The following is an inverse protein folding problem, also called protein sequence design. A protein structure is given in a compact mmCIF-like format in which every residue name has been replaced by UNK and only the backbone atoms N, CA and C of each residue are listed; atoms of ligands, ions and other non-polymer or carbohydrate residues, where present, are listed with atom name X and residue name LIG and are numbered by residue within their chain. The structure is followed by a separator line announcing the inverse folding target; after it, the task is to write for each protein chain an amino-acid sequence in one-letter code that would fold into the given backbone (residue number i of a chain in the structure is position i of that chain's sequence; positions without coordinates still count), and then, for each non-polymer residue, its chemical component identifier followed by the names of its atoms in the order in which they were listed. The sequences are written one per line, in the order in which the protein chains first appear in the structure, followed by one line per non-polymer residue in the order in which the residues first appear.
data_IF_426903165007
#
_entry.id   IF_426903165007
#
_cell.length_a   1.000
_cell.length_b   1.000
_cell.length_c   1.000
_cell.angle_alpha   90.00
_cell.angle_beta   90.00
_cell.angle_gamma   90.00
#
_symmetry.space_group_name_H-M   'P 1'
#
loop_
_entity.id
_entity.type
_entity.pdbx_description
1 polymer ?
#
# COMPACT_ATOMS: atom_id res chain seq x y z
N UNK A 1 -28.61 -9.94 37.35
CA UNK A 1 -28.02 -9.71 39.18
C UNK A 1 -26.86 -9.97 38.79
N UNK A 2 -25.89 -9.38 39.77
CA UNK A 2 -24.25 -9.43 39.26
C UNK A 2 -23.85 -8.73 38.78
N UNK A 3 -23.55 -7.15 39.03
CA UNK A 3 -22.19 -6.69 38.00
C UNK A 3 -21.20 -7.25 39.31
N UNK A 4 -19.93 -6.84 38.42
CA UNK A 4 -18.89 -6.77 39.05
C UNK A 4 -17.76 -5.84 38.32
N UNK A 5 -17.35 -4.98 38.89
CA UNK A 5 -16.73 -3.93 38.59
C UNK A 5 -14.80 -3.99 38.51
N UNK A 6 -13.99 -4.06 37.62
CA UNK A 6 -13.01 -4.21 38.05
C UNK A 6 -12.08 -2.87 37.56
N UNK A 7 -11.19 -2.41 38.74
CA UNK A 7 -10.93 -1.21 38.52
C UNK A 7 -9.57 -1.96 37.82
N UNK A 8 -8.77 -1.06 37.08
CA UNK A 8 -7.34 -1.02 36.72
C UNK A 8 -6.64 0.07 37.06
N UNK A 9 -5.79 -0.19 37.63
CA UNK A 9 -5.27 1.08 38.21
C UNK A 9 -3.85 1.42 37.54
N UNK A 10 -3.74 3.19 37.58
CA UNK A 10 -2.76 3.74 36.99
C UNK A 10 -1.28 3.63 36.95
N UNK A 11 -0.24 3.10 35.95
CA UNK A 11 1.05 3.47 37.24
C UNK A 11 1.73 4.25 35.77
N UNK A 12 1.94 5.43 36.51
CA UNK A 12 3.14 6.38 35.71
C UNK A 12 4.50 5.62 35.89
N UNK A 13 5.24 5.77 34.83
CA UNK A 13 6.81 6.27 35.06
C UNK A 13 7.43 7.10 34.00
N UNK A 14 7.93 8.35 34.92
CA UNK A 14 8.63 9.14 34.74
C UNK A 14 10.06 8.53 34.54
N UNK A 15 10.64 9.07 33.39
CA UNK A 15 12.15 9.04 32.38
C UNK A 15 12.96 10.32 32.41
N UNK A 16 13.89 10.33 32.92
CA UNK A 16 15.04 11.88 32.92
C UNK A 16 15.54 11.96 31.81
N UNK A 17 15.87 13.02 31.35
CA UNK A 17 16.51 13.85 30.46
C UNK A 17 18.07 13.57 30.38
N UNK A 18 18.93 13.20 29.53
CA UNK A 18 20.15 12.96 30.06
C UNK A 18 20.79 13.86 29.27
N UNK A 19 21.15 14.97 29.25
CA UNK A 19 22.24 16.26 28.28
C UNK A 19 23.58 15.86 28.31
N UNK A 20 24.25 15.02 27.22
CA UNK A 20 25.59 15.17 26.97
C UNK A 20 26.29 16.60 26.23
N UNK A 21 27.32 16.57 26.67
CA UNK A 21 28.36 17.71 25.79
C UNK A 21 28.89 17.39 24.45
N UNK A 22 28.67 18.69 23.71
CA UNK A 22 30.03 18.70 22.87
C UNK A 22 31.12 18.73 22.84
N UNK A 23 32.03 18.00 21.78
CA UNK A 23 33.47 18.46 21.58
C UNK A 23 33.39 19.80 20.77
N UNK A 24 34.55 20.48 21.62
CA UNK A 24 35.07 21.62 20.77
C UNK A 24 36.13 21.43 19.53
N UNK A 25 35.97 21.93 18.60
CA UNK A 25 36.65 22.28 17.66
C UNK A 25 38.15 23.04 17.81
N UNK A 26 38.27 22.17 16.52
CA UNK A 26 40.39 22.56 16.34
C UNK A 26 40.98 23.07 15.31
N UNK A 27 41.40 24.15 15.54
CA UNK A 27 41.74 24.93 14.57
C UNK A 27 42.83 24.34 14.17
N UNK A 28 43.46 24.41 12.56
CA UNK A 28 44.22 24.14 12.37
C UNK A 28 44.87 24.96 10.76
N UNK A 29 45.79 25.51 10.82
CA UNK A 29 46.20 26.79 9.62
C UNK A 29 46.76 26.29 8.75
N UNK A 30 46.52 26.28 7.26
CA UNK A 30 47.44 26.75 6.58
C UNK A 30 47.74 25.96 5.24
N UNK A 31 47.74 24.98 4.56
CA UNK A 31 49.20 25.57 3.38
C UNK A 31 48.33 25.77 2.21
N UNK A 32 48.87 26.47 0.94
CA UNK A 32 48.71 26.66 -0.03
C UNK A 32 49.06 26.01 -1.07
N UNK A 33 48.32 24.87 -1.69
CA UNK A 33 48.96 24.39 -2.34
C UNK A 33 48.50 25.26 -3.93
N UNK A 34 49.48 24.56 -5.15
CA UNK A 34 49.15 26.20 -6.73
C UNK A 34 48.40 25.12 -7.61
N UNK A 35 47.80 25.91 -8.04
CA UNK A 35 46.88 25.53 -9.37
C UNK A 35 47.50 24.54 -9.98
N UNK A 36 46.27 23.03 -10.27
CA UNK A 36 46.44 22.26 -11.04
C UNK A 36 45.74 22.74 -12.47
N UNK A 37 46.52 22.45 -13.28
CA UNK A 37 46.23 22.84 -14.97
C UNK A 37 43.95 21.98 -15.40
N UNK A 38 43.95 23.00 -15.86
CA UNK A 38 42.68 22.93 -16.53
C UNK A 38 42.70 21.26 -16.90
N UNK A 39 41.70 20.03 -16.61
CA UNK A 39 41.33 19.06 -17.45
C UNK A 39 40.23 19.57 -18.12
N UNK A 40 40.11 19.10 -19.63
CA UNK A 40 39.11 19.35 -20.77
C UNK A 40 37.64 18.49 -19.83
N UNK A 41 36.72 19.54 -20.32
CA UNK A 41 35.35 19.42 -19.81
C UNK A 41 34.65 17.97 -20.10
N UNK A 42 35.01 16.72 -19.50
CA UNK A 42 34.11 15.43 -20.19
C UNK A 42 32.63 16.18 -20.41
N UNK A 43 31.81 15.80 -21.53
CA UNK A 43 30.55 15.82 -21.56
C UNK A 43 30.28 14.84 -20.73
N UNK A 44 29.41 15.56 -19.87
CA UNK A 44 27.89 14.75 -18.91
C UNK A 44 26.95 14.30 -19.46
N UNK A 45 26.83 13.09 -19.66
CA UNK A 45 25.77 12.03 -20.26
C UNK A 45 24.92 12.38 -19.53
N UNK A 46 23.64 13.13 -19.30
CA UNK A 46 22.35 13.17 -18.49
C UNK A 46 22.10 11.95 -18.46
N UNK A 47 21.87 10.93 -17.15
CA UNK A 47 21.10 9.94 -16.98
C UNK A 47 19.90 9.75 -17.85
N UNK A 48 20.34 8.90 -18.49
CA UNK A 48 18.74 8.20 -19.28
C UNK A 48 17.48 8.02 -18.55
N UNK A 49 16.71 9.11 -18.63
CA UNK A 49 15.31 8.32 -17.29
C UNK A 49 14.95 6.75 -17.94
N UNK A 50 14.80 6.14 -16.89
CA UNK A 50 14.38 4.88 -16.96
C UNK A 50 12.84 4.96 -18.07
N UNK A 51 12.38 4.60 -18.67
CA UNK A 51 11.47 4.27 -19.82
C UNK A 51 10.67 3.16 -18.67
N UNK A 52 9.74 3.73 -17.81
CA UNK A 52 8.66 2.80 -17.41
C UNK A 52 8.07 2.23 -18.39
N UNK A 53 8.59 0.52 -18.39
CA UNK A 53 8.29 -0.71 -18.95
C UNK A 53 6.44 -0.15 -18.90
N UNK A 54 5.63 0.05 -19.89
CA UNK A 54 4.07 -0.42 -19.24
C UNK A 54 3.64 -2.11 -19.38
N UNK A 55 3.40 -2.52 -18.35
CA UNK A 55 3.17 -3.77 -18.37
C UNK A 55 1.81 -3.81 -18.95
N UNK A 56 1.35 -4.97 -19.71
CA UNK A 56 0.66 -4.97 -20.52
C UNK A 56 -0.72 -5.30 -19.59
N UNK A 57 -2.35 -4.94 -19.86
CA UNK A 57 -3.00 -5.26 -19.08
C UNK A 57 -3.55 -6.77 -18.98
N UNK A 58 -3.52 -7.47 -17.67
CA UNK A 58 -4.51 -9.08 -17.39
C UNK A 58 -5.42 -8.87 -18.64
N UNK A 59 -5.69 -10.23 -18.87
CA UNK A 59 -7.13 -10.48 -19.21
C UNK A 59 -7.83 -10.67 -18.21
N UNK A 60 -9.36 -10.16 -18.31
CA UNK A 60 -10.59 -10.71 -17.19
C UNK A 60 -10.15 -12.25 -17.13
N UNK A 61 -10.40 -12.73 -15.95
CA UNK A 61 -10.49 -14.43 -15.40
C UNK A 61 -12.18 -14.10 -15.57
N UNK A 62 -12.65 -15.03 -16.21
CA UNK A 62 -14.21 -15.41 -16.69
C UNK A 62 -15.14 -15.81 -15.56
N UNK A 63 -14.76 -16.16 -13.62
CA UNK A 63 -15.62 -16.13 -12.85
C UNK A 63 -15.63 -15.01 -11.88
N UNK A 64 -14.31 -14.41 -12.22
CA UNK A 64 -13.63 -12.95 -11.51
C UNK A 64 -14.66 -11.70 -11.51
N UNK A 65 -14.56 -10.98 -11.11
CA UNK A 65 -14.83 -9.47 -11.26
C UNK A 65 -14.70 -8.93 -10.26
N UNK A 66 -14.77 -7.13 -9.85
CA UNK A 66 -14.47 -5.91 -8.92
C UNK A 66 -15.76 -6.13 -8.68
N UNK A 67 -16.43 -6.57 -7.47
CA UNK A 67 -17.88 -5.78 -6.76
C UNK A 67 -17.42 -4.99 -5.17
N UNK A 68 -18.42 -4.05 -5.18
CA UNK A 68 -18.76 -3.22 -4.40
C UNK A 68 -19.11 -3.39 -3.30
N UNK A 69 -18.98 -3.04 -1.99
CA UNK A 69 -20.38 -3.18 -0.54
C UNK A 69 -19.83 -2.01 -0.07
N UNK A 70 -21.19 -1.33 0.81
CA UNK A 70 -21.16 -0.05 1.47
C UNK A 70 -21.59 -0.90 2.99
N UNK A 71 -20.49 -0.69 3.95
CA UNK A 71 -21.16 -1.06 5.08
C UNK A 71 -21.45 0.12 6.29
N UNK A 72 -22.89 0.21 6.22
CA UNK A 72 -23.54 1.97 7.05
C UNK A 72 -24.02 1.34 8.48
N UNK A 73 -23.61 -0.32 9.05
CA UNK A 73 -24.03 -0.53 10.33
C UNK A 73 -23.00 0.34 11.21
N UNK A 74 -21.59 0.58 11.41
CA UNK A 74 -20.51 1.37 11.90
C UNK A 74 -21.05 2.64 12.02
N UNK A 75 -20.29 3.14 12.83
CA UNK A 75 -20.06 4.54 13.34
C UNK A 75 -19.30 5.74 12.20
N UNK A 76 -18.40 4.92 11.43
CA UNK A 76 -18.07 5.58 10.31
C UNK A 76 -18.34 4.35 9.30
N UNK A 77 -18.73 4.90 8.01
CA UNK A 77 -19.28 4.75 6.53
C UNK A 77 -18.05 3.86 6.18
N UNK A 78 -18.18 2.69 6.27
CA UNK A 78 -16.49 1.87 4.77
C UNK A 78 -17.05 1.53 3.64
N UNK A 79 -16.33 1.30 2.73
CA UNK A 79 -16.41 0.15 1.50
C UNK A 79 -15.41 -0.35 1.21
N UNK A 80 -15.74 -1.92 0.97
CA UNK A 80 -14.98 -2.65 0.17
C UNK A 80 -15.20 -2.78 -1.09
N UNK A 81 -14.25 -3.07 -2.29
CA UNK A 81 -13.85 -3.22 -3.25
C UNK A 81 -13.07 -4.32 -3.31
N UNK A 82 -13.86 -6.17 -3.58
CA UNK A 82 -13.35 -6.52 -3.64
C UNK A 82 -13.07 -7.94 -5.27
N UNK A 83 -12.15 -8.40 -5.28
CA UNK A 83 -12.32 -9.06 -6.53
C UNK A 83 -12.53 -10.84 -6.03
N UNK A 84 -13.66 -11.00 -6.77
CA UNK A 84 -14.34 -12.17 -6.11
C UNK A 84 -15.01 -12.98 -7.09
N UNK A 85 -15.08 -14.29 -6.91
CA UNK A 85 -16.23 -14.89 -7.57
C UNK A 85 -17.47 -14.55 -6.72
N UNK A 86 -18.59 -14.47 -7.37
CA UNK A 86 -20.00 -13.72 -6.85
C UNK A 86 -20.94 -14.68 -6.03
N UNK A 87 -21.47 -14.82 -4.58
CA UNK A 87 -21.91 -15.39 -3.86
C UNK A 87 -21.10 -16.77 -3.28
N UNK A 88 -19.70 -16.68 -3.52
CA UNK A 88 -18.68 -17.79 -2.70
C UNK A 88 -17.86 -16.70 -1.93
N UNK A 89 -16.63 -17.56 -0.76
CA UNK A 89 -16.06 -17.11 -0.27
C UNK A 89 -14.55 -16.82 -0.83
N UNK A 90 -14.73 -16.91 -2.55
CA UNK A 90 -13.91 -16.85 -3.43
C UNK A 90 -13.21 -15.63 -3.57
N UNK A 91 -12.65 -14.76 -2.76
CA UNK A 91 -12.26 -13.56 -2.68
C UNK A 91 -10.38 -13.33 -2.68
N UNK A 92 -9.55 -13.33 -3.81
CA UNK A 92 -8.18 -13.68 -3.24
C UNK A 92 -7.59 -12.26 -3.17
N UNK A 93 -8.74 -10.74 -3.00
CA UNK A 93 -8.09 -9.65 -3.10
C UNK A 93 -9.14 -8.36 -2.85
N UNK A 94 -9.05 -7.87 -1.55
CA UNK A 94 -9.54 -6.73 -1.48
C UNK A 94 -8.70 -5.48 -1.09
N UNK A 95 -9.83 -4.43 -1.61
CA UNK A 95 -9.81 -2.77 -1.48
C UNK A 95 -10.27 -2.06 0.32
N UNK A 96 -10.19 -2.14 1.02
CA UNK A 96 -11.24 -0.92 1.77
C UNK A 96 -11.11 0.38 1.88
N UNK A 97 -12.02 1.03 2.79
CA UNK A 97 -11.67 2.41 3.53
C UNK A 97 -12.76 2.82 4.12
N UNK A 98 -12.45 3.98 5.00
CA UNK A 98 -13.17 4.46 5.44
C UNK A 98 -13.70 5.55 4.77
N UNK A 99 -15.38 6.33 4.36
CA UNK A 99 -15.39 7.26 3.73
C UNK A 99 -14.68 8.51 3.68
N UNK A 100 -14.49 9.36 2.78
CA UNK A 100 -13.22 10.67 2.93
C UNK A 100 -12.20 10.32 3.69
N UNK A 101 -11.94 9.02 4.07
CA UNK A 101 -10.75 8.59 4.46
C UNK A 101 -8.92 8.65 4.19
N UNK A 102 -8.89 9.10 2.55
CA UNK A 102 -7.97 9.17 1.90
C UNK A 102 -7.00 8.24 2.10
N UNK A 103 -7.19 6.78 3.00
CA UNK A 103 -6.54 5.96 3.24
C UNK A 103 -7.17 4.53 2.72
N UNK A 104 -6.31 4.02 1.94
CA UNK A 104 -7.02 2.49 1.54
C UNK A 104 -6.29 1.68 2.12
N UNK A 105 -6.67 0.70 2.06
CA UNK A 105 -6.00 -0.82 2.85
C UNK A 105 -6.41 -1.85 2.00
N UNK A 106 -5.51 -2.29 1.16
CA UNK A 106 -5.10 -3.46 0.64
C UNK A 106 -4.96 -5.17 1.87
N UNK A 107 -6.01 -5.66 0.97
CA UNK A 107 -5.72 -7.17 1.76
C UNK A 107 -5.69 -8.46 0.94
N UNK A 108 -4.78 -9.33 1.53
CA UNK A 108 -3.81 -10.32 1.09
C UNK A 108 -4.54 -11.55 1.60
N UNK A 109 -5.47 -12.69 1.60
CA UNK A 109 -5.84 -13.51 2.32
C UNK A 109 -4.37 -14.76 1.52
N UNK A 110 -3.97 -16.04 2.93
CA UNK A 110 -3.49 -17.02 2.19
C UNK A 110 -2.09 -16.88 2.37
N UNK A 111 -1.54 -15.48 2.48
CA UNK A 111 0.17 -15.32 2.08
C UNK A 111 0.74 -15.79 3.38
N UNK A 112 2.02 -16.48 2.86
CA UNK A 112 3.44 -16.50 3.86
C UNK A 112 3.67 -15.80 5.16
N UNK A 113 3.54 -16.17 6.29
CA UNK A 113 4.02 -15.25 7.42
C UNK A 113 5.31 -14.98 7.82
N UNK A 114 6.24 -14.73 6.47
CA UNK A 114 7.91 -14.42 6.32
C UNK A 114 7.39 -13.08 5.49
N UNK A 115 6.15 -12.75 5.20
CA UNK A 115 5.96 -11.66 4.03
C UNK A 115 5.79 -10.32 4.72
N UNK A 116 6.77 -9.35 4.51
CA UNK A 116 7.40 -8.10 4.85
C UNK A 116 6.39 -7.14 3.74
N UNK A 117 6.10 -7.44 2.78
CA UNK A 117 5.57 -6.38 2.03
C UNK A 117 4.80 -6.72 1.09
N UNK A 118 3.97 -5.91 0.20
CA UNK A 118 3.13 -6.17 -0.64
C UNK A 118 3.33 -5.62 -2.03
N UNK A 119 3.92 -5.94 -3.30
CA UNK A 119 3.88 -5.16 -4.45
C UNK A 119 2.80 -5.19 -4.61
N UNK A 120 1.89 -3.72 -5.52
CA UNK A 120 1.21 -3.47 -6.61
C UNK A 120 1.33 -3.27 -8.03
N UNK A 121 1.23 -3.29 -8.74
CA UNK A 121 1.29 -3.01 -10.38
C UNK A 121 -0.13 -2.44 -10.88
N UNK A 122 -0.32 -1.58 -11.65
CA UNK A 122 -1.01 -0.80 -12.38
C UNK A 122 -1.25 -0.49 -13.76
N UNK A 123 -1.24 0.34 -14.62
CA UNK A 123 -1.20 1.12 -15.94
C UNK A 123 -0.06 2.08 -15.18
N UNK A 124 -0.35 2.98 -14.55
CA UNK A 124 0.44 3.80 -14.10
C UNK A 124 2.58 3.77 -13.52
N UNK A 125 2.20 2.27 -13.68
CA UNK A 125 4.05 1.69 -12.62
C UNK A 125 3.92 0.31 -11.49
N UNK A 126 4.56 0.42 -11.12
CA UNK A 126 4.08 -0.47 -9.52
C UNK A 126 4.85 0.37 -8.18
N UNK A 127 4.40 -0.23 -7.12
CA UNK A 127 4.75 0.16 -6.09
C UNK A 127 4.59 -0.97 -4.81
N UNK A 128 6.00 -0.89 -3.56
CA UNK A 128 6.03 -1.88 -3.29
C UNK A 128 5.12 -0.99 -1.67
N UNK A 129 4.54 -1.89 -0.54
CA UNK A 129 3.97 -1.20 0.64
C UNK A 129 4.28 -2.21 1.84
N UNK A 130 4.98 -1.69 2.78
CA UNK A 130 5.64 -2.61 3.92
C UNK A 130 3.66 -2.98 4.63
N UNK A 131 3.83 -4.25 5.04
CA UNK A 131 2.82 -5.13 5.48
C UNK A 131 2.68 -4.14 7.08
N UNK A 132 1.02 -3.64 7.44
CA UNK A 132 1.08 -2.96 8.44
C UNK A 132 0.64 -4.01 9.14
N UNK A 133 -0.48 -4.69 9.04
CA UNK A 133 -1.23 -6.05 10.10
C UNK A 133 -0.99 -7.27 9.64
N UNK A 134 -0.62 -8.25 10.09
CA UNK A 134 -0.85 -9.57 9.21
C UNK A 134 -1.61 -10.61 10.62
N UNK A 135 -2.55 -10.87 10.12
CA UNK A 135 -3.54 -12.07 10.90
C UNK A 135 -3.52 -13.64 10.86
N UNK A 136 -4.12 -13.97 11.36
CA UNK A 136 -4.19 -15.66 11.21
C UNK A 136 -5.37 -15.45 10.36
N UNK A 137 -5.33 -16.22 9.06
CA UNK A 137 -6.27 -16.78 8.18
C UNK A 137 -6.65 -17.65 8.42
N UNK A 138 -7.68 -17.66 9.00
CA UNK A 138 -8.51 -19.28 9.53
C UNK A 138 -9.07 -20.12 8.10
N UNK A 139 -9.70 -19.37 7.48
CA UNK A 139 -10.34 -19.79 5.96
C UNK A 139 -9.32 -20.16 5.25
N UNK A 140 -8.48 -19.33 4.75
CA UNK A 140 -7.29 -19.79 3.74
C UNK A 140 -6.13 -20.28 4.07
N UNK A 141 -6.00 -20.18 5.33
CA UNK A 141 -4.68 -20.66 5.83
C UNK A 141 -3.49 -19.57 5.71
N UNK A 142 -2.11 -19.51 6.59
CA UNK A 142 -1.23 -19.00 6.68
C UNK A 142 -1.42 -17.63 7.23
N UNK A 143 -1.87 -16.22 6.75
CA UNK A 143 -1.88 -14.95 6.97
C UNK A 143 -2.45 -14.43 6.15
N UNK A 144 -3.30 -13.15 6.63
CA UNK A 144 -4.33 -12.26 6.15
C UNK A 144 -3.44 -10.97 6.36
N UNK A 145 -3.07 -10.66 5.14
CA UNK A 145 -1.91 -9.53 5.48
C UNK A 145 -2.29 -7.74 5.01
N UNK A 146 -2.10 -7.30 5.49
CA UNK A 146 -3.25 -5.91 5.13
C UNK A 146 -1.71 -4.38 5.03
N UNK A 147 -1.92 -4.04 3.91
CA UNK A 147 -1.12 -2.75 3.84
C UNK A 147 -1.96 -1.47 3.31
N UNK A 148 -1.31 -0.28 3.84
CA UNK A 148 -2.18 0.97 3.81
C UNK A 148 -1.46 1.87 2.58
N UNK A 149 -2.43 2.05 1.38
CA UNK A 149 -2.03 3.11 0.37
C UNK A 149 -2.78 4.04 0.32
N UNK A 150 -1.74 5.19 0.56
CA UNK A 150 -2.91 6.81 0.18
C UNK A 150 -3.47 6.55 -1.05
N UNK A 151 -4.52 7.56 -0.52
CA UNK A 151 -5.78 7.66 -1.32
C UNK A 151 -5.31 8.18 -2.77
N UNK A 152 -4.45 9.23 -2.43
CA UNK A 152 -3.88 9.98 -4.18
C UNK A 152 -2.77 9.08 -4.87
N UNK A 153 -2.29 7.78 -4.41
CA UNK A 153 -1.31 7.29 -5.03
C UNK A 153 -1.48 6.60 -6.40
N UNK A 154 0.08 6.79 -7.08
CA UNK A 154 -0.61 6.52 -8.55
C UNK A 154 -0.62 5.06 -8.83
N UNK A 155 -0.41 4.01 -8.19
CA UNK A 155 -0.95 2.86 -8.15
C UNK A 155 -2.02 2.89 -8.27
N UNK A 156 -2.96 3.72 -7.53
CA UNK A 156 -4.46 3.79 -7.63
C UNK A 156 -5.47 4.05 -8.90
N UNK A 157 -4.73 5.55 -8.87
CA UNK A 157 -4.83 6.18 -10.17
C UNK A 157 -5.18 5.69 -11.28
N UNK A 158 -3.84 4.71 -11.65
CA UNK A 158 -3.67 3.82 -13.01
C UNK A 158 -4.95 2.80 -12.70
N UNK A 159 -5.05 2.22 -11.79
CA UNK A 159 -6.04 1.17 -11.24
C UNK A 159 -7.15 1.69 -12.22
N UNK A 160 -7.96 2.79 -11.67
CA UNK A 160 -8.63 3.87 -11.55
C UNK A 160 -9.01 4.08 -12.72
N UNK A 161 -8.12 3.88 -13.97
CA UNK A 161 -8.19 4.81 -15.62
C UNK A 161 -8.01 3.22 -15.93
N UNK A 162 -7.63 2.17 -15.89
CA UNK A 162 -7.45 0.63 -15.96
C UNK A 162 -8.43 -0.43 -16.08
N UNK A 163 -8.87 -0.27 -14.94
CA UNK A 163 -9.50 -1.67 -14.05
C UNK A 163 -8.66 -2.49 -14.01
N UNK A 164 -7.33 -2.64 -14.22
CA UNK A 164 -6.57 -3.83 -13.52
C UNK A 164 -5.73 -3.16 -12.87
N UNK A 165 -5.02 -4.67 -12.05
CA UNK A 165 -3.98 -4.30 -10.92
C UNK A 165 -3.48 -5.68 -10.46
N UNK A 166 -2.43 -5.95 -10.29
CA UNK A 166 -1.86 -7.53 -9.92
C UNK A 166 -1.31 -6.61 -8.51
N UNK A 167 -1.15 -8.03 -7.62
CA UNK A 167 -0.76 -8.28 -6.74
C UNK A 167 0.34 -9.01 -6.73
N UNK A 168 1.50 -9.00 -5.97
CA UNK A 168 2.26 -9.87 -5.97
C UNK A 168 2.87 -9.52 -4.04
N UNK A 169 2.57 -10.84 -3.11
CA UNK A 169 3.29 -11.04 -1.64
C UNK A 169 3.89 -12.04 -1.61
N UNK A 170 5.10 -12.54 -1.57
CA UNK A 170 5.97 -13.62 -1.64
C UNK A 170 5.52 -14.97 -2.85
N UNK A 171 4.94 -16.25 -2.61
CA UNK A 171 4.75 -16.95 -4.16
C UNK A 171 3.17 -16.32 -4.49
N UNK A 172 2.14 -15.56 -3.65
CA UNK A 172 1.00 -15.09 -3.88
C UNK A 172 1.36 -14.21 -5.62
N UNK A 173 0.93 -14.13 -6.68
CA UNK A 173 1.04 -13.48 -7.51
C UNK A 173 -0.56 -13.42 -8.38
N UNK A 174 -1.22 -12.47 -8.13
CA UNK A 174 -2.96 -12.74 -8.53
C UNK A 174 -2.72 -11.03 -9.70
N UNK A 175 -3.31 -11.61 -11.03
CA UNK A 175 -3.73 -10.54 -12.14
C UNK A 175 -4.91 -10.49 -12.15
N UNK A 176 -5.77 -9.05 -12.09
CA UNK A 176 -6.76 -8.99 -11.46
C UNK A 176 -7.71 -7.93 -12.56
N UNK A 177 -8.38 -7.93 -13.66
CA UNK A 177 -8.94 -7.13 -14.47
C UNK A 177 -10.22 -7.26 -14.64
N UNK A 178 -10.81 -5.56 -14.57
CA UNK A 178 -12.13 -5.56 -14.87
C UNK A 178 -12.76 -6.14 -15.87
N UNK A 179 -14.04 -6.75 -15.59
CA UNK A 179 -14.58 -6.68 -17.45
C UNK A 179 -15.01 -5.47 -17.95
N UNK A 180 -15.57 -5.11 -18.91
CA UNK A 180 -15.73 -3.86 -19.33
C UNK A 180 -17.38 -3.64 -19.57
N UNK A 181 -17.59 -4.99 -19.32
CA UNK A 181 -19.08 -4.95 -20.03
C UNK A 181 -20.10 -5.23 -18.26
N UNK A 182 -19.46 -5.62 -17.43
CA UNK A 182 -20.19 -6.10 -16.16
C UNK A 182 -20.31 -4.82 -15.09
N UNK A 183 -20.15 -3.52 -15.72
CA UNK A 183 -20.01 -2.45 -14.43
C UNK A 183 -18.96 -1.86 -13.87
N UNK A 184 -18.33 -3.21 -13.44
CA UNK A 184 -16.70 -3.17 -12.57
C UNK A 184 -16.39 -1.89 -12.60
N UNK A 185 -15.93 -1.01 -13.88
CA UNK A 185 -15.08 0.01 -14.59
C UNK A 185 -15.77 1.18 -13.40
N UNK A 186 -17.14 1.47 -13.02
CA UNK A 186 -17.96 2.05 -12.72
C UNK A 186 -18.13 2.21 -11.23
N UNK A 187 -18.05 0.57 -10.65
CA UNK A 187 -17.65 0.23 -9.29
C UNK A 187 -16.50 0.07 -8.46
N UNK A 188 -15.17 0.49 -9.25
CA UNK A 188 -13.95 0.96 -9.01
C UNK A 188 -14.12 2.40 -9.11
N UNK A 189 -14.96 3.16 -10.06
CA UNK A 189 -14.46 4.40 -9.51
C UNK A 189 -15.79 5.28 -8.55
N UNK A 190 -16.27 4.56 -8.16
CA UNK A 190 -17.19 5.00 -7.18
C UNK A 190 -17.01 4.36 -5.61
N UNK A 191 -15.97 3.45 -5.61
CA UNK A 191 -14.99 3.24 -4.60
C UNK A 191 -13.83 3.94 -4.35
N UNK A 192 -13.47 4.51 -5.59
CA UNK A 192 -12.41 5.49 -5.66
C UNK A 192 -12.83 6.96 -5.02
N UNK A 193 -13.83 7.55 -5.50
CA UNK A 193 -14.65 8.78 -4.64
C UNK A 193 -15.32 8.91 -3.63
N UNK A 194 -15.31 7.54 -3.06
CA UNK A 194 -16.44 6.98 -1.94
C UNK A 194 -14.94 7.21 -0.87
N UNK A 195 -14.02 6.52 -1.29
CA UNK A 195 -12.24 6.77 -0.38
C UNK A 195 -12.03 7.83 -0.02
N UNK A 196 -12.11 8.97 -1.06
CA UNK A 196 -11.37 10.75 -1.12
C UNK A 196 -12.37 11.60 -1.25
N UNK A 197 -13.47 11.23 -0.98
CA UNK A 197 -14.55 12.68 -1.40
C UNK A 197 -15.04 12.88 0.21
#
# INVERSE_FOLDING_TARGET
MSASPHIIALAAAALLAACGPAPASSDAPGEATPPAPESPAAATDAPATPTAVQTAAPAPQAAYDWYGRINDEERSRSMVLAYEVPETDDQPFNLSCEEGGERIFAGVPGADPAVQSIRLESSAGSKTFPVKTSEADELNGGRYLTVEIPGGDSVLAGFRQSGWLRVTAGAINHAMAAHGDRGAPQTINRFMAFCND
#
